data_IF_510537858833
#
_entry.id   IF_510537858833
#
_cell.length_a   1.000
_cell.length_b   1.000
_cell.length_c   1.000
_cell.angle_alpha   90.00
_cell.angle_beta   90.00
_cell.angle_gamma   90.00
#
_symmetry.space_group_name_H-M   'P 1'
#
loop_
_entity.id
_entity.type
_entity.pdbx_description
1 polymer ?
#
# COMPACT_ATOMS: atom_id res chain seq x y z
N UNK A 1 -12.33 -11.02 -0.30
CA UNK A 1 -11.91 -10.13 -1.63
C UNK A 1 -10.63 -10.70 -2.01
N UNK A 2 -9.99 -11.52 -1.62
CA UNK A 2 -8.44 -11.74 -1.81
C UNK A 2 -8.52 -12.94 -2.96
N UNK A 3 -9.49 -13.51 -2.89
CA UNK A 3 -9.62 -15.30 -4.42
C UNK A 3 -9.81 -14.44 -5.31
N UNK A 4 -10.08 -13.36 -5.61
CA UNK A 4 -9.80 -13.06 -7.42
C UNK A 4 -8.96 -12.85 -8.18
N UNK A 5 -7.98 -12.25 -7.10
CA UNK A 5 -6.66 -11.63 -7.44
C UNK A 5 -5.93 -13.07 -8.50
N UNK A 6 -6.10 -14.49 -8.01
CA UNK A 6 -5.21 -15.44 -9.03
C UNK A 6 -5.76 -15.51 -10.11
N UNK A 7 -7.32 -15.43 -10.40
CA UNK A 7 -7.97 -15.54 -11.54
C UNK A 7 -7.68 -14.16 -12.57
N UNK A 8 -7.55 -13.50 -12.13
CA UNK A 8 -7.69 -11.93 -12.93
C UNK A 8 -5.77 -12.08 -13.42
N UNK A 9 -5.33 -12.49 -12.21
CA UNK A 9 -3.37 -12.56 -13.52
C UNK A 9 -3.52 -14.18 -14.17
N UNK A 10 -4.18 -15.07 -13.82
CA UNK A 10 -4.24 -16.23 -14.99
C UNK A 10 -4.72 -15.52 -16.16
N UNK A 11 -6.20 -14.97 -16.30
CA UNK A 11 -6.26 -14.55 -17.02
C UNK A 11 -5.87 -13.63 -18.55
N UNK A 12 -4.78 -12.58 -17.72
CA UNK A 12 -3.72 -11.87 -18.52
C UNK A 12 -3.08 -12.62 -19.67
N UNK A 13 -2.34 -13.80 -19.18
CA UNK A 13 -2.08 -14.74 -20.05
C UNK A 13 -2.77 -14.70 -21.13
N UNK A 14 -3.63 -15.26 -21.51
CA UNK A 14 -4.44 -15.57 -22.34
C UNK A 14 -5.69 -14.37 -23.18
N UNK A 15 -5.87 -13.44 -22.28
CA UNK A 15 -6.05 -11.99 -23.16
C UNK A 15 -5.45 -11.84 -24.32
N UNK A 16 -3.54 -11.87 -24.31
CA UNK A 16 -3.17 -11.39 -25.94
C UNK A 16 -3.11 -11.99 -26.45
N UNK A 17 -2.95 -13.42 -26.72
CA UNK A 17 -3.74 -14.23 -27.58
C UNK A 17 -4.86 -14.17 -28.51
N UNK A 18 -6.09 -13.99 -27.43
CA UNK A 18 -7.58 -13.94 -27.42
C UNK A 18 -7.65 -12.26 -28.39
N UNK A 19 -6.74 -11.28 -27.96
CA UNK A 19 -6.70 -9.87 -28.49
C UNK A 19 -6.37 -10.11 -30.15
N UNK A 20 -5.09 -10.86 -30.51
CA UNK A 20 -4.79 -11.11 -31.61
C UNK A 20 -5.47 -11.56 -32.80
N UNK A 21 -6.28 -12.81 -32.17
CA UNK A 21 -7.00 -13.97 -32.75
C UNK A 21 -8.89 -13.03 -33.66
N UNK A 22 -8.74 -12.18 -32.08
CA UNK A 22 -9.93 -11.13 -32.60
C UNK A 22 -9.85 -9.72 -33.50
N UNK A 23 -8.67 -9.04 -33.43
CA UNK A 23 -7.86 -8.64 -33.85
C UNK A 23 -7.80 -9.19 -35.41
N UNK A 24 -7.43 -10.31 -35.69
CA UNK A 24 -7.21 -10.58 -37.10
C UNK A 24 -8.76 -11.20 -37.81
N UNK A 25 -9.97 -11.81 -37.09
CA UNK A 25 -10.69 -11.64 -37.68
C UNK A 25 -11.82 -10.61 -37.97
N UNK A 26 -11.98 -9.47 -37.15
CA UNK A 26 -12.26 -8.21 -37.48
C UNK A 26 -11.48 -7.58 -38.72
N UNK A 27 -9.93 -7.71 -38.65
CA UNK A 27 -9.70 -7.10 -40.11
C UNK A 27 -9.78 -7.92 -40.94
N UNK A 28 -10.12 -9.23 -41.12
CA UNK A 28 -10.85 -9.87 -42.36
C UNK A 28 -11.86 -9.61 -42.61
N UNK A 29 -12.87 -9.31 -41.68
CA UNK A 29 -14.36 -9.08 -41.93
C UNK A 29 -14.60 -7.89 -42.52
N UNK A 30 -13.42 -6.95 -42.45
CA UNK A 30 -13.31 -5.18 -42.55
C UNK A 30 -12.74 -5.73 -44.35
N UNK A 31 -11.55 -6.56 -44.24
CA UNK A 31 -11.18 -6.29 -46.01
C UNK A 31 -12.58 -6.60 -46.78
N UNK A 32 -13.25 -8.28 -46.28
CA UNK A 32 -14.22 -8.74 -46.88
C UNK A 32 -15.33 -7.20 -47.31
N UNK A 33 -15.54 -7.04 -46.43
CA UNK A 33 -17.06 -6.01 -46.45
C UNK A 33 -16.54 -4.74 -47.56
N UNK A 34 -15.31 -3.70 -46.90
CA UNK A 34 -15.07 -3.41 -48.14
C UNK A 34 -14.85 -3.97 -49.40
N UNK A 35 -14.35 -5.11 -49.95
CA UNK A 35 -14.53 -5.27 -51.15
C UNK A 35 -15.93 -5.52 -51.60
N UNK A 36 -16.94 -6.62 -50.84
CA UNK A 36 -18.27 -6.70 -51.66
C UNK A 36 -19.38 -5.43 -51.61
N UNK A 37 -18.81 -4.73 -50.54
CA UNK A 37 -20.31 -3.59 -50.11
C UNK A 37 -19.42 -2.02 -49.91
N UNK A 38 -18.41 -1.90 -50.95
CA UNK A 38 -17.80 -0.48 -50.82
C UNK A 38 -18.64 0.81 -50.61
N UNK A 39 -20.06 0.61 -50.59
CA UNK A 39 -21.08 1.73 -50.86
C UNK A 39 -21.08 1.69 -48.94
N UNK A 40 -21.29 0.73 -48.36
CA UNK A 40 -22.28 0.15 -46.93
C UNK A 40 -20.52 0.28 -45.72
N UNK A 41 -19.56 -0.20 -46.34
CA UNK A 41 -18.37 -0.04 -45.61
C UNK A 41 -18.04 1.65 -44.41
N UNK A 42 -18.11 2.77 -44.85
CA UNK A 42 -18.12 3.96 -44.19
C UNK A 42 -18.78 3.92 -42.91
N UNK A 43 -20.50 3.34 -43.06
CA UNK A 43 -21.23 3.20 -42.03
C UNK A 43 -21.07 2.04 -41.31
N UNK A 44 -20.94 0.85 -41.87
CA UNK A 44 -20.30 0.18 -40.69
C UNK A 44 -19.23 0.42 -39.89
N UNK A 45 -18.25 1.01 -40.50
CA UNK A 45 -16.94 1.57 -39.72
C UNK A 45 -17.06 2.64 -38.70
N UNK A 46 -18.54 3.13 -39.44
CA UNK A 46 -18.50 4.37 -38.59
C UNK A 46 -19.58 3.84 -37.01
N UNK A 47 -20.40 3.08 -36.91
CA UNK A 47 -20.98 2.39 -36.19
C UNK A 47 -19.79 1.63 -35.51
N UNK A 48 -18.91 0.91 -35.80
CA UNK A 48 -18.33 -0.15 -34.84
C UNK A 48 -16.90 0.91 -34.12
N UNK A 49 -16.94 2.04 -34.76
CA UNK A 49 -15.77 2.77 -34.37
C UNK A 49 -16.80 3.72 -33.35
N UNK A 50 -18.39 4.00 -33.44
CA UNK A 50 -18.82 4.95 -32.76
C UNK A 50 -19.43 3.86 -31.06
N UNK A 51 -19.55 2.24 -31.35
CA UNK A 51 -19.37 1.33 -30.44
C UNK A 51 -18.30 1.50 -29.32
N UNK A 52 -17.06 1.17 -30.35
CA UNK A 52 -15.70 1.55 -29.50
C UNK A 52 -15.37 2.54 -28.37
N UNK A 53 -15.88 3.63 -28.56
CA UNK A 53 -15.80 4.91 -28.67
C UNK A 53 -16.67 4.81 -27.11
N UNK A 54 -18.00 4.89 -27.47
CA UNK A 54 -18.78 4.48 -26.27
C UNK A 54 -18.49 3.26 -25.22
N UNK A 55 -18.31 2.00 -25.35
CA UNK A 55 -17.67 1.39 -24.68
C UNK A 55 -16.47 1.65 -23.99
N UNK A 56 -15.59 2.13 -24.93
CA UNK A 56 -14.21 2.97 -24.47
C UNK A 56 -14.68 4.05 -23.07
N UNK A 57 -15.71 4.95 -23.38
CA UNK A 57 -15.83 5.51 -22.45
C UNK A 57 -17.01 5.68 -21.14
N UNK A 58 -17.66 4.67 -21.83
CA UNK A 58 -18.34 4.09 -20.29
C UNK A 58 -17.51 3.36 -19.15
N UNK A 59 -16.61 2.58 -19.73
CA UNK A 59 -15.70 1.80 -19.40
C UNK A 59 -14.47 2.79 -18.22
N UNK A 60 -14.40 3.96 -19.01
CA UNK A 60 -13.42 4.38 -18.22
C UNK A 60 -14.25 5.50 -17.40
N UNK A 61 -15.25 5.76 -17.44
CA UNK A 61 -16.41 6.67 -16.70
C UNK A 61 -16.79 5.76 -15.10
N UNK A 62 -17.11 3.95 -15.38
CA UNK A 62 -16.56 3.38 -14.53
C UNK A 62 -15.24 3.12 -13.47
N UNK A 63 -14.70 3.22 -14.38
CA UNK A 63 -12.96 2.94 -13.98
C UNK A 63 -13.05 4.21 -12.78
N UNK A 64 -13.07 5.03 -13.37
CA UNK A 64 -12.33 6.81 -12.69
C UNK A 64 -13.45 6.85 -11.43
N UNK A 65 -14.64 6.68 -12.11
CA UNK A 65 -15.95 7.20 -10.95
C UNK A 65 -16.37 6.23 -10.05
N UNK A 66 -16.70 5.32 -10.41
CA UNK A 66 -17.50 4.57 -9.66
C UNK A 66 -16.63 3.10 -8.71
N UNK A 67 -15.19 3.14 -9.97
CA UNK A 67 -14.66 1.44 -9.36
C UNK A 67 -13.48 1.80 -8.16
N UNK A 68 -13.15 3.03 -7.54
CA UNK A 68 -12.40 3.85 -6.48
C UNK A 68 -13.13 3.66 -5.60
N UNK A 69 -14.98 3.72 -5.59
CA UNK A 69 -15.60 3.79 -4.30
C UNK A 69 -16.11 2.25 -4.36
N UNK A 70 -15.98 1.37 -4.92
CA UNK A 70 -16.59 -0.04 -5.26
C UNK A 70 -15.34 -1.04 -4.35
N UNK A 71 -14.37 -0.96 -5.19
CA UNK A 71 -13.36 -1.55 -4.97
C UNK A 71 -11.81 -1.05 -4.02
N UNK A 72 -12.46 0.17 -3.24
CA UNK A 72 -11.32 0.82 -1.97
C UNK A 72 -10.53 -0.15 -1.58
N UNK A 73 -11.40 -1.65 -1.28
CA UNK A 73 -10.12 -2.72 -0.26
C UNK A 73 -9.08 -3.35 -1.65
N UNK A 74 -9.71 -3.02 -2.73
CA UNK A 74 -8.99 -4.06 -3.52
C UNK A 74 -7.57 -2.66 -3.87
N UNK A 75 -7.91 -1.42 -4.14
CA UNK A 75 -7.03 -0.92 -4.21
C UNK A 75 -6.03 -0.31 -2.97
N UNK A 76 -6.36 -0.77 -2.13
CA UNK A 76 -5.65 -0.73 -0.64
C UNK A 76 -5.59 0.89 -0.44
N UNK A 77 -6.84 1.40 -0.38
CA UNK A 77 -6.78 2.92 -0.05
C UNK A 77 -6.55 3.51 1.33
N UNK A 78 -6.66 2.88 2.57
CA UNK A 78 -6.64 2.94 3.44
C UNK A 78 -4.90 3.10 3.84
N UNK A 79 -4.44 2.08 3.13
CA UNK A 79 -2.48 2.07 3.59
C UNK A 79 -1.96 3.02 2.88
N UNK A 80 -2.64 3.30 1.74
CA UNK A 80 -2.77 5.06 1.20
C UNK A 80 -2.46 6.34 2.29
N UNK A 81 -3.59 6.36 2.98
CA UNK A 81 -4.37 7.13 3.82
C UNK A 81 -3.06 7.11 5.22
N UNK A 82 -2.89 6.20 5.98
CA UNK A 82 -2.03 5.94 6.79
C UNK A 82 -0.30 6.15 6.43
N UNK A 83 -0.54 5.53 5.38
CA UNK A 83 1.62 6.13 5.10
C UNK A 83 1.42 7.59 4.41
N UNK A 84 0.22 8.08 4.13
CA UNK A 84 0.32 9.91 3.94
C UNK A 84 0.45 10.58 5.43
N UNK A 85 -0.24 9.77 6.61
CA UNK A 85 -0.68 10.37 7.92
C UNK A 85 1.21 10.15 8.59
N UNK A 86 1.62 8.43 8.25
CA UNK A 86 2.72 8.71 9.04
C UNK A 86 4.11 8.83 8.13
N UNK A 87 3.56 10.03 7.20
CA UNK A 87 5.14 10.20 6.15
C UNK A 87 5.10 12.13 6.72
N UNK A 88 3.75 12.39 7.76
CA UNK A 88 4.22 13.69 8.11
C UNK A 88 4.12 13.84 10.03
N UNK A 89 3.49 12.58 10.47
CA UNK A 89 3.85 12.67 12.00
C UNK A 89 4.64 11.67 11.98
N UNK A 90 5.62 10.80 11.85
CA UNK A 90 6.51 10.24 11.83
C UNK A 90 7.53 10.25 12.72
N UNK A 91 7.69 11.21 13.72
CA UNK A 91 8.51 11.83 14.67
C UNK A 91 8.01 11.98 16.19
N UNK A 92 6.25 11.97 15.65
CA UNK A 92 5.96 11.99 17.55
C UNK A 92 5.56 10.28 17.84
N UNK A 93 6.43 8.93 16.86
CA UNK A 93 6.14 8.03 17.34
C UNK A 93 7.64 7.39 18.00
N UNK A 94 7.88 6.52 18.90
CA UNK A 94 9.32 5.91 18.47
C UNK A 94 9.00 4.63 18.15
N UNK A 95 7.93 4.06 17.75
CA UNK A 95 7.85 2.85 16.81
C UNK A 95 6.46 3.04 16.50
N UNK A 96 6.34 2.57 15.01
CA UNK A 96 4.76 2.00 14.44
C UNK A 96 4.69 0.61 13.95
N UNK A 97 3.35 -0.24 14.16
CA UNK A 97 3.07 -1.35 13.75
C UNK A 97 2.18 -1.23 12.72
N UNK A 98 2.50 -1.89 11.92
CA UNK A 98 1.46 -1.63 10.45
C UNK A 98 0.66 -3.05 10.36
N UNK A 99 -0.38 -3.66 10.95
CA UNK A 99 -1.13 -4.56 10.78
C UNK A 99 -1.18 -4.66 9.20
N UNK A 100 -0.64 -5.94 8.58
CA UNK A 100 -0.91 -7.49 7.03
C UNK A 100 -2.69 -7.15 6.35
N UNK A 101 -3.71 -7.20 7.03
CA UNK A 101 -4.90 -7.78 6.74
C UNK A 101 -5.43 -7.12 4.94
N UNK A 102 -4.94 -6.17 4.47
CA UNK A 102 -4.53 -6.01 2.89
C UNK A 102 -3.83 -6.47 2.29
N UNK A 103 -2.79 -7.25 2.57
CA UNK A 103 -1.29 -7.62 1.97
C UNK A 103 -0.73 -6.48 1.50
N UNK A 104 0.85 -6.69 2.07
CA UNK A 104 2.16 -5.86 1.56
C UNK A 104 1.94 -4.59 1.70
N UNK A 105 1.44 -3.94 3.13
CA UNK A 105 1.22 -2.72 3.44
C UNK A 105 2.43 -1.66 2.98
N UNK A 106 3.48 -2.32 3.39
CA UNK A 106 5.14 -1.96 3.17
C UNK A 106 5.36 -1.13 2.19
N UNK A 107 4.87 -1.97 1.28
CA UNK A 107 5.11 -0.59 -0.25
C UNK A 107 4.30 0.55 -0.36
N UNK A 108 3.37 1.10 0.55
CA UNK A 108 3.01 2.63 0.41
C UNK A 108 3.65 2.97 1.46
N UNK A 109 4.23 2.84 2.28
CA UNK A 109 5.11 3.49 3.24
C UNK A 109 6.45 3.74 2.73
N UNK A 110 7.10 3.08 2.26
CA UNK A 110 8.60 3.19 1.33
C UNK A 110 8.09 4.20 0.44
N UNK A 111 6.52 4.37 -0.73
CA UNK A 111 6.80 4.95 -1.28
C UNK A 111 6.19 6.72 -0.77
N UNK A 112 5.92 6.42 0.48
CA UNK A 112 5.35 7.67 0.82
C UNK A 112 7.21 8.10 1.95
N UNK A 113 7.80 7.50 1.95
CA UNK A 113 9.27 8.11 3.33
C UNK A 113 10.13 6.79 2.23
N UNK A 114 11.10 7.05 1.06
CA UNK A 114 11.65 6.03 1.02
C UNK A 114 13.37 5.95 1.69
N UNK A 115 13.72 6.72 2.33
CA UNK A 115 14.35 6.87 2.95
C UNK A 115 14.10 5.52 4.25
N UNK A 116 13.04 4.98 4.51
CA UNK A 116 12.76 3.99 5.25
C UNK A 116 14.04 2.79 4.92
N UNK A 117 14.09 2.53 3.02
CA UNK A 117 14.36 1.57 2.35
C UNK A 117 15.80 1.22 2.73
N UNK A 118 16.74 2.62 2.81
CA UNK A 118 17.58 2.51 3.26
C UNK A 118 17.99 2.44 4.50
N UNK A 119 17.25 2.74 5.66
CA UNK A 119 16.89 2.70 6.98
C UNK A 119 17.06 1.22 7.57
N UNK A 120 16.56 0.10 6.41
CA UNK A 120 15.94 -1.73 6.54
C UNK A 120 17.12 -1.77 5.56
N UNK A 121 17.83 -1.55 4.69
CA UNK A 121 19.09 -1.89 3.84
C UNK A 121 20.25 -1.86 4.82
N UNK A 122 20.52 -0.96 5.63
CA UNK A 122 21.56 -0.26 6.95
C UNK A 122 21.08 -1.35 7.99
N UNK A 123 19.66 -1.61 8.36
CA UNK A 123 19.92 -2.45 9.39
C UNK A 123 20.28 -3.95 9.00
N UNK A 124 19.47 -4.67 7.84
CA UNK A 124 20.23 -5.90 7.66
C UNK A 124 21.36 -6.08 7.04
N UNK A 125 22.09 -5.04 6.94
CA UNK A 125 23.83 -5.18 6.95
C UNK A 125 24.73 -4.89 8.05
N UNK A 126 23.98 -4.19 9.08
CA UNK A 126 24.37 -4.28 9.81
C UNK A 126 24.23 -5.53 10.74
N UNK A 127 22.70 -6.01 10.81
CA UNK A 127 22.77 -7.41 11.47
C UNK A 127 23.68 -8.68 10.76
N UNK A 128 23.72 -8.37 9.32
CA UNK A 128 25.00 -9.45 9.19
C UNK A 128 26.14 -9.31 9.05
N UNK A 129 26.65 -8.01 9.95
CA UNK A 129 27.88 -7.67 10.11
C UNK A 129 28.48 -7.78 11.57
N UNK A 130 27.09 -8.01 12.19
CA UNK A 130 27.32 -8.41 13.92
C UNK A 130 27.95 -9.15 14.26
N UNK A 131 28.61 -9.12 15.46
CA UNK A 131 29.02 -10.82 16.05
C UNK A 131 27.86 -11.59 16.23
N UNK A 132 27.84 -12.51 15.67
CA UNK A 132 26.86 -14.00 16.07
C UNK A 132 27.15 -14.49 17.16
N UNK A 133 26.10 -14.82 17.97
CA UNK A 133 26.51 -15.31 19.16
C UNK A 133 27.28 -16.81 18.81
N UNK A 134 27.47 -17.79 19.65
CA UNK A 134 27.63 -18.90 19.96
C UNK A 134 27.10 -20.26 18.70
N UNK A 135 25.29 -19.13 18.48
CA UNK A 135 24.53 -20.56 17.53
C UNK A 135 24.49 -20.07 16.24
N UNK A 136 25.58 -18.48 15.94
CA UNK A 136 25.40 -17.75 14.65
C UNK A 136 24.77 -17.21 14.72
N UNK A 137 23.67 -16.88 15.16
CA UNK A 137 22.48 -15.76 15.24
C UNK A 137 23.14 -14.13 15.75
N UNK A 138 22.45 -13.09 14.94
CA UNK A 138 23.02 -11.82 15.31
C UNK A 138 22.10 -11.51 16.30
N UNK A 139 22.76 -10.87 17.30
CA UNK A 139 21.79 -10.54 18.74
C UNK A 139 21.21 -9.26 18.57
N UNK A 140 19.79 -9.57 18.18
CA UNK A 140 19.16 -8.00 17.46
C UNK A 140 19.05 -7.04 18.60
N UNK A 141 19.30 -7.33 20.11
CA UNK A 141 19.05 -6.43 21.15
C UNK A 141 20.34 -5.08 21.34
N UNK A 142 21.41 -5.61 20.76
CA UNK A 142 22.53 -5.26 20.46
C UNK A 142 22.95 -4.19 19.62
N UNK A 143 22.23 -4.75 18.35
CA UNK A 143 22.21 -3.88 17.10
C UNK A 143 21.14 -2.82 17.19
N UNK A 144 20.25 -2.60 17.96
CA UNK A 144 18.87 -1.99 18.00
C UNK A 144 19.50 -0.71 19.25
N UNK A 145 20.33 -0.98 19.92
CA UNK A 145 21.31 -0.30 21.17
C UNK A 145 22.00 0.52 20.01
N UNK A 146 22.86 -0.07 19.61
CA UNK A 146 23.75 0.67 18.99
C UNK A 146 23.34 1.67 17.89
N UNK A 147 22.26 1.71 17.01
CA UNK A 147 21.87 2.24 16.34
C UNK A 147 21.27 3.47 16.94
N UNK A 148 20.48 3.44 17.83
CA UNK A 148 19.62 4.41 19.20
C UNK A 148 21.05 5.07 19.70
N UNK A 149 22.05 4.93 19.82
CA UNK A 149 22.85 5.43 20.34
C UNK A 149 23.43 6.11 18.98
N UNK A 150 23.96 5.62 17.85
CA UNK A 150 24.51 6.98 16.81
C UNK A 150 23.74 7.56 16.31
N UNK A 151 22.56 7.52 16.61
CA UNK A 151 21.80 8.33 15.75
C UNK A 151 21.36 9.96 16.68
N UNK A 152 21.49 9.29 17.80
CA UNK A 152 21.41 10.32 19.16
C UNK A 152 22.66 11.03 19.10
N UNK A 153 24.12 10.56 19.02
CA UNK A 153 25.60 11.34 18.98
C UNK A 153 25.25 12.22 17.88
N UNK A 154 24.82 11.87 16.53
CA UNK A 154 25.07 12.94 15.58
C UNK A 154 24.10 13.95 15.66
N UNK A 155 22.68 14.24 17.00
CA UNK A 155 21.92 15.43 16.81
C UNK A 155 22.05 16.28 18.34
N UNK A 156 23.24 15.35 19.49
CA UNK A 156 23.50 15.82 20.65
C UNK A 156 24.36 16.57 21.21
N UNK A 157 25.04 18.35 20.88
CA UNK A 157 25.58 18.85 22.43
C UNK A 157 24.18 19.00 23.78
N UNK A 158 24.22 17.54 24.06
CA UNK A 158 23.05 17.51 25.14
C UNK A 158 23.63 17.82 26.61
N UNK A 159 22.99 19.09 27.22
CA UNK A 159 22.61 18.92 28.78
C UNK A 159 22.41 17.20 29.17
N UNK A 160 23.35 17.61 30.20
CA UNK A 160 23.15 15.79 31.40
C UNK A 160 21.94 15.82 31.65
N UNK A 161 21.08 16.72 31.81
CA UNK A 161 19.72 16.93 32.42
C UNK A 161 18.50 16.74 31.45
N UNK A 162 18.78 16.37 30.23
CA UNK A 162 17.73 16.45 28.86
C UNK A 162 17.14 14.97 28.80
N UNK A 163 16.05 15.12 29.57
CA UNK A 163 15.44 13.74 29.49
C UNK A 163 14.63 13.95 28.18
N UNK A 164 15.06 12.37 27.15
CA UNK A 164 14.35 12.59 26.19
C UNK A 164 13.45 12.46 26.29
N UNK A 165 12.01 13.08 26.05
CA UNK A 165 10.58 12.65 25.90
C UNK A 165 10.10 11.46 25.48
N UNK A 166 10.01 10.54 26.10
CA UNK A 166 9.21 8.70 25.88
C UNK A 166 7.98 9.26 24.99
N UNK A 167 8.26 9.17 23.61
CA UNK A 167 7.49 9.45 22.85
C UNK A 167 6.55 8.00 22.21
N UNK A 168 5.07 7.85 22.24
CA UNK A 168 4.52 7.10 22.29
C UNK A 168 4.51 5.69 21.16
N UNK A 169 4.20 4.68 21.46
CA UNK A 169 3.88 3.74 19.99
C UNK A 169 2.85 3.44 19.32
N UNK A 170 2.95 3.78 18.23
CA UNK A 170 1.88 3.57 17.60
C UNK A 170 1.13 2.20 17.12
N UNK A 171 0.36 2.17 16.73
CA UNK A 171 -0.09 0.51 16.21
C UNK A 171 -1.52 0.94 15.10
N UNK A 172 -1.11 0.71 13.85
CA UNK A 172 -1.94 0.76 12.26
C UNK A 172 -2.81 -0.51 12.85
N UNK A 173 -3.81 -0.80 13.22
CA UNK A 173 -4.76 -1.91 13.02
C UNK A 173 -6.11 -1.94 12.42
N UNK A 174 -6.39 -3.53 11.61
CA UNK A 174 -7.85 -3.69 11.43
C UNK A 174 -8.96 -3.44 12.07
N UNK A 175 -9.82 -2.64 11.62
CA UNK A 175 -10.83 -1.76 12.73
C UNK A 175 -11.60 -3.33 13.52
N UNK A 176 -11.52 -4.34 13.03
CA UNK A 176 -12.34 -5.31 13.65
C UNK A 176 -11.44 -6.33 15.10
N UNK A 177 -10.08 -5.65 14.73
CA UNK A 177 -9.03 -6.28 15.71
C UNK A 177 -9.30 -5.23 16.90
N UNK A 178 -9.28 -6.38 18.24
CA UNK A 178 -9.26 -5.86 19.35
C UNK A 178 -8.02 -5.23 19.68
N UNK A 179 -8.28 -3.88 20.26
CA UNK A 179 -7.07 -2.99 21.21
C UNK A 179 -6.06 -3.62 21.59
N UNK A 180 -4.65 -3.77 21.59
CA UNK A 180 -3.85 -4.22 22.22
C UNK A 180 -3.95 -3.47 23.87
N UNK A 181 -3.73 -4.21 24.91
CA UNK A 181 -3.76 -3.59 26.08
C UNK A 181 -2.73 -2.32 26.33
N UNK A 182 -3.34 -1.35 26.97
CA UNK A 182 -2.85 -0.03 27.23
C UNK A 182 -2.84 1.06 25.71
N UNK A 183 -3.55 0.61 24.77
CA UNK A 183 -3.41 1.12 23.42
C UNK A 183 -4.87 1.97 23.75
N UNK A 184 -5.18 3.16 22.79
CA UNK A 184 -6.17 3.66 22.74
C UNK A 184 -6.24 3.78 21.06
N UNK A 185 -7.76 3.92 20.85
CA UNK A 185 -7.77 4.30 19.83
C UNK A 185 -7.92 5.85 19.51
N UNK A 186 -7.13 6.41 18.44
CA UNK A 186 -6.49 8.18 18.36
C UNK A 186 -7.17 8.59 16.92
N UNK A 187 -7.30 7.73 15.81
CA UNK A 187 -7.79 8.20 14.04
C UNK A 187 -8.67 6.90 13.78
N UNK A 188 -9.62 6.92 12.75
CA UNK A 188 -10.01 5.41 11.90
C UNK A 188 -9.52 6.48 10.13
N UNK A 189 -9.06 4.95 10.10
CA UNK A 189 -8.81 5.10 8.27
C UNK A 189 -10.25 4.76 7.68
N UNK A 190 -11.21 5.48 7.10
CA UNK A 190 -12.21 4.60 6.26
C UNK A 190 -11.68 3.85 4.93
N UNK A 191 -12.53 3.26 4.45
CA UNK A 191 -12.55 3.06 2.83
C UNK A 191 -13.45 4.53 1.89
N UNK A 192 -12.87 4.38 0.72
CA UNK A 192 -13.75 5.59 0.06
C UNK A 192 -15.30 5.80 0.08
N UNK A 193 -15.66 4.88 0.43
CA UNK A 193 -17.47 5.06 0.84
C UNK A 193 -17.19 5.11 2.04
N UNK A 194 -16.80 5.49 3.01
CA UNK A 194 -17.13 5.83 4.11
C UNK A 194 -17.17 4.36 5.28
N UNK A 195 -17.11 3.53 4.75
CA UNK A 195 -16.95 2.16 5.56
C UNK A 195 -15.94 1.93 6.02
N UNK A 196 -15.49 1.34 8.08
CA UNK A 196 -14.88 1.34 8.91
C UNK A 196 -13.09 0.58 7.96
N UNK A 197 -12.23 0.79 8.01
CA UNK A 197 -11.16 0.04 7.21
C UNK A 197 -10.07 -0.49 8.55
N UNK A 198 -9.03 1.33 8.83
CA UNK A 198 -8.12 0.09 9.61
C UNK A 198 -8.05 1.70 10.56
N UNK A 199 -7.42 1.15 11.68
CA UNK A 199 -7.10 2.73 12.86
C UNK A 199 -6.42 2.61 13.40
N UNK A 200 -5.43 3.94 13.35
CA UNK A 200 -4.76 4.55 14.42
C UNK A 200 -5.03 3.94 16.33
N UNK A 201 -4.24 2.96 16.65
CA UNK A 201 -3.77 3.18 18.05
C UNK A 201 -2.63 3.47 18.44
N UNK A 202 -2.81 4.16 19.93
CA UNK A 202 -1.73 4.74 20.54
C UNK A 202 -1.13 4.24 21.64
N UNK A 203 -0.11 3.56 22.50
CA UNK A 203 0.19 3.18 23.53
C UNK A 203 0.15 4.65 24.67
N UNK A 204 -1.02 4.46 25.57
CA UNK A 204 -1.02 5.36 26.44
C UNK A 204 0.12 5.34 27.31
N UNK A 205 0.96 6.53 27.42
CA UNK A 205 1.73 7.01 28.80
C UNK A 205 1.27 6.04 30.16
N UNK A 206 1.26 5.09 30.78
CA UNK A 206 0.96 5.00 32.52
C UNK A 206 1.59 5.87 32.88
N UNK A 207 -0.06 7.00 33.03
CA UNK A 207 -0.40 7.64 33.96
C UNK A 207 0.51 7.27 35.35
N UNK A 208 1.79 7.84 35.84
CA UNK A 208 2.48 7.55 37.06
C UNK A 208 1.91 8.03 38.37
N UNK A 209 0.21 8.07 38.84
CA UNK A 209 -0.64 8.79 39.28
C UNK A 209 -1.44 7.60 39.88
N UNK A 210 -0.51 6.70 41.04
CA UNK A 210 -1.30 6.22 42.12
C UNK A 210 -0.10 5.74 42.63
N UNK A 211 0.82 6.60 43.66
CA UNK A 211 1.24 6.30 44.96
C UNK A 211 0.64 7.54 45.57
#
# INVERSE_FOLDING_TARGET
MVYEVPHASRAIYTFLPLLMLMSWAVAEFLFILKEKSRRFFPFVLGILLFGLLGNTGFFAADYFLDYPERSSEAWLYPYNQMAKYYAQHYQEYSAVTIDGHYWFPEIFFYYAKPDLIISEQRLKNALLNSPVNSFGIPNPTEVAEQKANEEFSQMAVVDPNFQVPTRPKAAFLYYDQSLPTGYVKVMDFPLYNGQPSMILAVEQAENQESK
#
